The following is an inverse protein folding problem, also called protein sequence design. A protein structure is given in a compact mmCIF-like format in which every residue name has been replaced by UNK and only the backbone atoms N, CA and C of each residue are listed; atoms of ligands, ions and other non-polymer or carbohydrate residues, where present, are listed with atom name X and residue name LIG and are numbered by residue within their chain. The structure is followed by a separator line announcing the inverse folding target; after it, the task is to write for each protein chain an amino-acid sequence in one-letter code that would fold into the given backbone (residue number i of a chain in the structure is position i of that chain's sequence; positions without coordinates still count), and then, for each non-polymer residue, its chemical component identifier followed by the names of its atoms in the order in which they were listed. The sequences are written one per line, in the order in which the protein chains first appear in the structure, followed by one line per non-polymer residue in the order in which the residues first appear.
data_IF_882392100622
#
_entry.id   IF_882392100622
#
_cell.length_a   1.000
_cell.length_b   1.000
_cell.length_c   1.000
_cell.angle_alpha   90.00
_cell.angle_beta   90.00
_cell.angle_gamma   90.00
#
_symmetry.space_group_name_H-M   'P 1'
#
loop_
_entity.id
_entity.type
_entity.pdbx_description
1 polymer ?
#
# COMPACT_ATOMS: atom_id res chain seq x y z
N UNK A 1 10.16 10.61 -17.36
CA UNK A 1 10.78 10.98 -15.98
C UNK A 1 10.76 9.55 -14.99
N UNK A 2 11.41 9.33 -14.53
CA UNK A 2 11.29 8.12 -13.59
C UNK A 2 10.06 7.66 -12.66
N UNK A 3 9.50 6.85 -13.06
CA UNK A 3 8.58 6.72 -11.79
C UNK A 3 8.61 7.06 -10.41
N UNK A 4 9.59 6.72 -9.61
CA UNK A 4 10.10 6.93 -8.52
C UNK A 4 10.10 8.51 -8.00
N UNK A 5 10.61 9.62 -9.04
CA UNK A 5 10.44 10.37 -9.19
C UNK A 5 9.17 11.20 -8.51
N UNK A 6 8.45 10.62 -9.55
CA UNK A 6 7.11 11.77 -9.80
C UNK A 6 6.02 10.80 -8.76
N UNK A 7 6.59 9.37 -7.92
CA UNK A 7 5.69 9.49 -6.69
C UNK A 7 6.25 10.25 -5.24
N UNK A 8 7.77 10.56 -5.00
CA UNK A 8 8.25 11.67 -4.87
C UNK A 8 7.83 12.98 -4.48
N UNK A 9 7.09 13.42 -5.57
CA UNK A 9 6.94 14.56 -6.24
C UNK A 9 5.46 14.77 -5.48
N UNK A 10 4.78 13.65 -5.80
CA UNK A 10 3.12 13.37 -6.15
C UNK A 10 3.31 13.39 -4.12
N UNK A 11 4.09 12.78 -3.69
CA UNK A 11 3.73 12.78 -1.93
C UNK A 11 4.18 14.08 -1.53
N UNK A 12 4.96 14.88 -2.00
CA UNK A 12 5.50 16.02 -1.22
C UNK A 12 4.63 16.98 -1.97
N UNK A 13 3.92 17.12 -2.81
CA UNK A 13 2.65 17.85 -3.38
C UNK A 13 1.26 17.83 -2.31
N UNK A 14 1.05 16.68 -1.79
CA UNK A 14 0.30 16.52 -0.53
C UNK A 14 0.64 17.23 0.06
N UNK A 15 1.65 16.97 0.96
CA UNK A 15 1.90 17.72 1.83
C UNK A 15 2.29 19.04 2.06
N UNK A 16 2.13 19.58 1.06
CA UNK A 16 2.25 21.20 1.41
C UNK A 16 3.35 21.82 1.71
N UNK A 17 4.45 21.13 2.15
CA UNK A 17 5.46 22.17 2.96
C UNK A 17 5.10 21.42 4.23
N UNK A 18 4.00 20.37 4.84
CA UNK A 18 3.65 20.80 6.35
C UNK A 18 4.36 19.16 6.67
N UNK A 19 5.06 18.05 6.01
CA UNK A 19 5.75 17.50 6.32
C UNK A 19 7.41 17.80 5.95
N UNK A 20 8.21 16.96 6.56
CA UNK A 20 9.50 16.53 5.78
C UNK A 20 9.95 15.83 4.85
N UNK A 21 11.05 15.67 3.94
CA UNK A 21 10.74 14.49 3.15
C UNK A 21 11.00 12.93 3.97
N UNK A 22 11.64 13.16 4.49
CA UNK A 22 11.39 12.07 5.83
C UNK A 22 10.46 11.42 6.36
N UNK A 23 9.06 12.34 6.34
CA UNK A 23 7.57 11.81 6.47
C UNK A 23 7.41 10.82 5.16
N UNK A 24 7.64 11.10 3.74
CA UNK A 24 7.65 10.72 2.72
C UNK A 24 8.26 9.42 2.69
N UNK A 25 9.48 9.23 3.15
CA UNK A 25 10.54 8.23 3.16
C UNK A 25 9.38 7.31 4.04
N UNK A 26 9.47 7.74 5.40
CA UNK A 26 8.71 6.83 5.99
C UNK A 26 7.29 5.99 5.55
N UNK A 27 6.29 6.66 4.68
CA UNK A 27 5.43 6.24 4.13
C UNK A 27 5.54 5.32 2.83
N UNK A 28 6.34 6.19 1.99
CA UNK A 28 7.22 4.85 0.72
C UNK A 28 7.78 3.90 1.74
N UNK A 29 8.67 4.08 2.48
CA UNK A 29 9.01 2.50 3.38
C UNK A 29 7.96 1.48 3.89
N UNK A 30 6.81 2.29 4.16
CA UNK A 30 5.94 1.43 4.93
C UNK A 30 6.17 1.33 6.44
N UNK A 31 6.61 2.25 6.96
CA UNK A 31 6.57 2.20 8.33
C UNK A 31 5.15 2.49 8.81
N UNK A 32 4.94 1.10 9.43
CA UNK A 32 3.70 1.36 10.63
C UNK A 32 4.01 2.36 12.01
N UNK A 33 3.74 3.43 11.76
CA UNK A 33 3.89 4.40 13.03
C UNK A 33 2.51 4.78 12.81
N UNK A 34 1.77 5.47 13.99
CA UNK A 34 0.45 6.27 13.80
C UNK A 34 0.57 7.41 13.05
N UNK A 35 1.47 7.83 13.07
CA UNK A 35 2.06 8.95 12.66
C UNK A 35 1.90 9.02 10.94
N UNK A 36 2.50 7.89 10.56
CA UNK A 36 2.39 7.53 9.31
C UNK A 36 1.21 6.91 8.36
N UNK A 37 0.86 6.39 9.16
CA UNK A 37 -0.66 5.97 8.73
C UNK A 37 -2.11 7.25 8.79
N UNK A 38 -1.37 8.19 9.75
CA UNK A 38 -2.27 9.19 9.84
C UNK A 38 -2.09 9.89 8.24
N UNK A 39 -0.99 10.21 8.41
CA UNK A 39 -0.41 10.83 7.29
C UNK A 39 -1.18 10.90 5.97
N UNK A 40 -0.81 9.29 5.32
CA UNK A 40 -1.20 8.28 4.72
C UNK A 40 -2.89 8.53 4.67
N UNK A 41 -4.06 8.97 5.89
CA UNK A 41 -5.39 8.85 5.22
C UNK A 41 -5.07 10.52 5.37
N UNK A 42 -4.66 11.40 5.68
CA UNK A 42 -4.92 13.10 5.89
C UNK A 42 -5.13 13.49 4.77
N UNK A 43 -3.52 12.87 3.83
CA UNK A 43 -2.89 13.49 2.45
C UNK A 43 -3.47 12.47 1.58
N UNK A 44 -4.55 11.85 1.56
CA UNK A 44 -4.77 10.35 0.77
C UNK A 44 -3.72 9.85 -0.03
N UNK A 45 -2.53 9.31 0.90
CA UNK A 45 -1.33 8.87 0.06
C UNK A 45 -1.20 7.22 0.30
N UNK A 46 -2.48 6.85 1.09
CA UNK A 46 -2.44 5.33 1.24
C UNK A 46 -2.03 4.43 0.34
N UNK A 47 -2.09 4.44 -1.38
CA UNK A 47 -1.99 4.33 -2.55
C UNK A 47 -0.42 3.97 -2.67
N UNK A 48 0.29 4.63 -1.92
CA UNK A 48 1.63 5.03 -2.22
C UNK A 48 2.41 4.29 -0.82
N UNK A 49 1.65 4.01 0.50
CA UNK A 49 2.03 3.67 1.47
C UNK A 49 2.97 2.04 1.14
N UNK A 50 4.14 2.01 1.35
CA UNK A 50 5.07 0.58 1.15
C UNK A 50 5.62 0.75 0.07
N UNK A 51 5.35 1.26 -0.83
CA UNK A 51 6.05 0.60 -2.58
C UNK A 51 7.36 0.61 -2.54
N UNK A 52 8.60 1.30 -1.86
CA UNK A 52 9.77 0.78 -1.50
C UNK A 52 10.37 0.79 -0.34
N UNK A 53 9.69 -0.81 -0.06
CA UNK A 53 10.01 -1.04 1.37
C UNK A 53 11.19 -1.41 1.91
N UNK A 54 12.49 -1.19 0.38
CA UNK A 54 14.22 -1.45 0.57
C UNK A 54 14.71 -0.08 0.88
N UNK A 55 13.70 0.98 0.04
CA UNK A 55 14.54 2.28 0.23
C UNK A 55 15.33 2.88 1.59
N UNK A 56 16.60 3.07 0.90
CA UNK A 56 17.27 4.04 2.22
C UNK A 56 16.90 5.13 2.06
N UNK A 57 17.43 5.91 3.45
CA UNK A 57 17.21 7.20 3.14
C UNK A 57 18.26 8.02 2.85
N UNK A 58 18.93 7.37 2.12
CA UNK A 58 20.20 8.18 1.35
C UNK A 58 19.52 8.41 -0.45
N UNK A 59 18.68 7.31 -0.66
CA UNK A 59 18.06 7.22 -1.75
C UNK A 59 17.00 8.77 -2.06
N UNK A 60 16.21 8.76 -0.86
CA UNK A 60 15.14 9.82 -1.11
C UNK A 60 15.56 11.12 -1.00
N UNK A 61 16.68 10.80 -0.72
CA UNK A 61 17.94 12.53 -0.75
C UNK A 61 18.29 12.45 -1.59
N UNK A 62 18.79 11.71 -2.13
CA UNK A 62 19.27 11.82 -3.93
C UNK A 62 17.88 12.11 -4.51
N UNK A 63 16.84 11.73 -4.36
CA UNK A 63 16.04 11.97 -5.41
C UNK A 63 15.73 13.72 -5.07
N UNK A 64 15.38 14.31 -4.21
CA UNK A 64 14.94 14.98 -3.63
C UNK A 64 16.07 16.04 -4.54
N UNK A 65 17.07 15.72 -4.17
CA UNK A 65 18.35 16.69 -5.13
C UNK A 65 18.35 16.66 -6.50
N UNK A 66 18.39 15.57 -7.38
CA UNK A 66 17.47 15.45 -8.31
C UNK A 66 16.32 16.15 -9.00
N UNK A 67 15.34 16.42 -8.00
CA UNK A 67 14.29 17.32 -8.38
C UNK A 67 14.05 18.61 -8.15
N UNK A 68 15.13 18.88 -7.19
CA UNK A 68 15.61 20.66 -6.83
C UNK A 68 16.51 21.24 -8.26
N UNK A 69 17.92 19.90 -8.55
CA UNK A 69 18.51 20.16 -9.66
C UNK A 69 17.56 20.52 -10.97
N UNK A 70 16.47 19.51 -11.50
CA UNK A 70 15.41 19.85 -12.51
C UNK A 70 14.20 20.69 -12.33
N UNK A 71 15.08 21.53 -11.34
CA UNK A 71 13.52 22.60 -10.88
C UNK A 71 12.67 22.26 -10.76
N UNK A 72 11.79 20.77 -10.48
CA UNK A 72 10.72 20.29 -10.06
C UNK A 72 10.82 20.66 -8.31
N UNK A 73 11.84 20.91 -7.48
CA UNK A 73 11.25 21.04 -6.06
C UNK A 73 11.76 22.69 -5.93
N UNK A 74 11.23 22.97 -4.48
CA UNK A 74 12.15 24.35 -3.93
C UNK A 74 12.07 23.97 -2.34
N UNK A 75 13.20 24.35 -2.11
CA UNK A 75 12.91 24.44 -0.29
C UNK A 75 11.75 25.43 0.31
N UNK A 76 11.43 25.12 1.26
CA UNK A 76 10.50 26.34 2.06
C UNK A 76 10.71 25.72 3.44
N UNK A 77 11.34 24.71 4.15
CA UNK A 77 11.44 25.07 5.44
C UNK A 77 12.72 23.79 5.53
N UNK A 78 13.43 23.74 6.92
CA UNK A 78 14.55 22.61 7.04
C UNK A 78 13.50 21.27 6.48
N UNK A 79 14.61 20.52 5.51
CA UNK A 79 14.20 18.95 5.18
C UNK A 79 12.53 19.61 4.20
N UNK A 80 11.92 20.28 4.25
CA UNK A 80 10.48 20.74 3.59
C UNK A 80 10.93 21.45 2.07
N UNK A 81 10.00 20.77 1.03
CA UNK A 81 10.40 21.28 0.02
C UNK A 81 8.50 21.24 -0.46
N UNK A 82 8.47 22.24 -1.63
CA UNK A 82 7.28 22.55 -2.23
C UNK A 82 7.26 21.73 -3.55
N UNK A 83 6.13 21.25 -4.27
CA UNK A 83 6.48 21.23 -5.85
C UNK A 83 6.56 22.53 -6.52
N UNK A 84 7.30 22.80 -7.73
CA UNK A 84 7.24 24.04 -8.22
C UNK A 84 5.67 23.70 -9.68
N UNK A 85 5.24 24.55 -10.51
CA UNK A 85 4.67 24.19 -11.33
C UNK A 85 5.25 23.41 -12.65
N UNK A 86 6.82 23.37 -12.81
CA UNK A 86 7.33 22.56 -13.78
C UNK A 86 7.18 21.24 -12.96
N UNK A 87 7.57 20.85 -11.85
CA UNK A 87 7.36 19.64 -11.01
C UNK A 87 5.50 19.28 -11.59
N UNK A 88 4.56 20.19 -11.07
CA UNK A 88 3.19 19.22 -11.44
C UNK A 88 2.78 19.28 -12.95
N UNK A 89 3.51 19.74 -13.60
CA UNK A 89 3.47 19.26 -15.04
C UNK A 89 4.01 18.18 -15.46
N UNK A 90 5.12 17.80 -15.18
CA UNK A 90 6.27 16.64 -15.20
C UNK A 90 5.08 15.30 -14.51
N UNK A 91 4.58 15.59 -13.38
CA UNK A 91 3.77 14.23 -12.60
C UNK A 91 2.36 14.48 -13.50
N UNK A 92 1.88 14.99 -13.86
CA UNK A 92 0.29 15.30 -14.79
C UNK A 92 0.95 13.99 -16.14
N UNK A 93 2.25 14.45 -16.47
CA UNK A 93 2.51 14.31 -18.03
C UNK A 93 3.00 12.29 -17.93
N UNK A 94 3.98 12.17 -17.11
CA UNK A 94 4.15 10.58 -16.67
C UNK A 94 3.17 10.06 -16.13
N UNK A 95 2.28 10.65 -15.14
CA UNK A 95 0.98 9.58 -14.86
C UNK A 95 0.27 9.64 -16.29
N UNK A 96 0.02 10.04 -17.24
CA UNK A 96 -0.82 10.04 -18.12
C UNK A 96 -0.23 9.06 -19.13
N UNK A 97 0.97 8.74 -19.27
CA UNK A 97 2.09 8.01 -20.11
C UNK A 97 2.25 6.92 -19.41
N UNK A 98 1.82 6.80 -18.03
CA UNK A 98 1.81 5.62 -17.51
C UNK A 98 0.29 5.32 -16.45
N UNK A 99 -0.89 5.46 -17.06
CA UNK A 99 -2.03 5.10 -16.19
C UNK A 99 -1.72 3.76 -15.49
N UNK A 100 -1.54 2.76 -15.45
CA UNK A 100 -1.33 1.50 -14.56
C UNK A 100 -1.10 2.18 -13.08
N UNK A 101 0.06 3.22 -13.17
CA UNK A 101 0.08 3.91 -11.50
C UNK A 101 -1.00 3.55 -10.70
N UNK A 102 -2.53 4.70 -11.26
CA UNK A 102 -3.60 4.67 -10.82
C UNK A 102 -4.09 3.18 -9.76
N UNK A 103 -4.06 2.33 -10.22
CA UNK A 103 -4.04 1.27 -9.55
C UNK A 103 -3.35 0.81 -8.05
N UNK A 104 -1.91 1.70 -7.99
CA UNK A 104 -1.58 1.68 -6.88
C UNK A 104 -2.38 1.38 -5.50
N UNK A 105 -1.84 0.73 -4.40
CA UNK A 105 -3.13 0.49 -3.88
C UNK A 105 -2.11 -0.05 -2.60
N UNK A 106 -0.83 0.43 -2.47
CA UNK A 106 -0.07 0.04 -1.40
C UNK A 106 -0.22 -0.46 0.23
N UNK A 107 -1.15 0.24 0.72
CA UNK A 107 -1.43 -0.20 1.83
C UNK A 107 -2.24 -1.55 2.11
N UNK A 108 -2.82 -1.50 1.16
CA UNK A 108 -4.42 -2.47 1.11
C UNK A 108 -3.45 -3.61 0.52
N UNK A 109 -2.70 -3.85 -0.51
CA UNK A 109 -2.02 -4.63 -1.38
C UNK A 109 -0.73 -5.10 -1.53
N UNK A 110 0.13 -4.12 -0.77
CA UNK A 110 1.52 -4.09 -0.84
C UNK A 110 2.12 -5.32 -0.55
N UNK A 111 1.72 -6.00 0.81
CA UNK A 111 2.18 -7.32 1.32
C UNK A 111 1.39 -8.56 0.59
N UNK A 112 0.34 -8.42 0.47
CA UNK A 112 -0.54 -9.71 -0.08
C UNK A 112 0.03 -9.61 -1.78
N UNK A 113 -0.10 -8.53 -2.99
CA UNK A 113 0.81 -8.54 -3.38
C UNK A 113 1.98 -9.31 -4.11
N UNK A 114 3.24 -9.33 -2.99
CA UNK A 114 4.02 -9.64 -2.98
C UNK A 114 3.93 -11.14 -2.54
N UNK A 115 3.16 -11.44 -1.61
CA UNK A 115 2.88 -13.42 -1.27
C UNK A 115 1.59 -13.65 -2.57
N UNK A 116 1.09 -13.25 -3.24
CA UNK A 116 0.51 -13.86 -4.02
C UNK A 116 1.27 -14.23 -5.39
N UNK A 117 2.18 -13.38 -5.78
CA UNK A 117 3.25 -13.42 -6.53
C UNK A 117 3.81 -14.60 -6.47
N UNK A 118 4.75 -14.60 -5.18
CA UNK A 118 5.69 -15.36 -4.56
C UNK A 118 5.10 -17.10 -5.24
N UNK A 119 3.87 -16.99 -4.19
CA UNK A 119 3.12 -18.38 -4.15
C UNK A 119 2.60 -18.85 -5.47
N UNK A 120 2.46 -17.80 -6.42
CA UNK A 120 1.73 -18.19 -7.65
C UNK A 120 2.93 -18.56 -8.66
N UNK A 121 4.11 -17.95 -8.47
CA UNK A 121 5.11 -18.23 -9.71
C UNK A 121 5.68 -19.69 -9.06
N UNK A 122 5.94 -19.86 -8.06
CA UNK A 122 6.66 -20.85 -7.27
C UNK A 122 5.50 -22.40 -7.70
N UNK A 123 4.20 -21.83 -7.40
CA UNK A 123 3.40 -23.14 -7.48
C UNK A 123 3.15 -23.90 -8.56
N UNK A 124 3.34 -22.22 -10.13
CA UNK A 124 3.52 -23.13 -11.50
C UNK A 124 4.44 -23.23 -11.79
N UNK A 125 5.70 -23.34 -11.24
CA UNK A 125 7.05 -23.79 -11.60
C UNK A 125 7.14 -25.18 -11.08
N UNK A 126 6.06 -25.57 -9.93
CA UNK A 126 5.93 -27.36 -9.27
C UNK A 126 5.25 -27.45 -9.49
N UNK A 127 4.37 -27.24 -10.15
CA UNK A 127 2.97 -27.60 -10.74
C UNK A 127 3.71 -28.35 -12.40
N UNK A 128 3.92 -27.56 -13.19
CA UNK A 128 4.94 -27.67 -14.65
C UNK A 128 5.99 -28.68 -14.66
N UNK A 129 6.44 -28.92 -13.32
CA UNK A 129 7.91 -29.82 -13.37
C UNK A 129 7.30 -31.15 -12.87
N UNK A 130 6.39 -31.66 -12.01
CA UNK A 130 5.43 -32.38 -11.61
C UNK A 130 4.85 -32.97 -13.04
N UNK A 131 4.36 -32.49 -13.71
CA UNK A 131 3.83 -32.69 -15.17
C UNK A 131 4.35 -33.75 -16.04
N UNK A 132 5.24 -32.50 -16.03
CA UNK A 132 6.24 -33.45 -17.21
C UNK A 132 7.45 -34.77 -16.14
N UNK A 133 7.15 -35.04 -14.96
CA UNK A 133 7.63 -35.99 -14.86
C UNK A 133 9.32 -35.25 -14.37
N UNK A 134 9.70 -34.12 -14.74
CA UNK A 134 11.04 -33.44 -14.28
C UNK A 134 11.57 -34.43 -12.80
N UNK A 135 13.01 -34.76 -12.92
CA UNK A 135 13.08 -35.17 -11.68
C UNK A 135 13.30 -34.80 -10.24
N UNK A 136 14.16 -33.48 -10.63
CA UNK A 136 14.47 -32.77 -9.74
C UNK A 136 14.52 -31.31 -10.65
N UNK A 137 14.51 -30.07 -9.62
CA UNK A 137 14.37 -28.62 -9.93
C UNK A 137 14.39 -27.79 -8.87
N UNK A 138 15.36 -26.94 -9.09
CA UNK A 138 16.02 -25.44 -8.44
C UNK A 138 14.39 -24.82 -7.70
N UNK A 139 13.33 -24.47 -6.65
CA UNK A 139 12.82 -24.19 -6.79
C UNK A 139 13.17 -22.25 -6.75
N UNK A 140 12.23 -21.55 -7.57
CA UNK A 140 12.30 -20.01 -7.97
C UNK A 140 12.34 -19.05 -6.73
N UNK A 141 11.98 -19.60 -5.74
CA UNK A 141 11.66 -19.09 -4.06
C UNK A 141 12.19 -20.32 -3.52
N UNK A 142 13.19 -19.47 -2.20
CA UNK A 142 14.00 -20.31 -1.45
C UNK A 142 13.25 -20.18 -0.03
N UNK A 143 12.37 -19.33 -0.04
CA UNK A 143 11.96 -19.35 1.71
C UNK A 143 10.57 -20.78 1.62
N UNK A 144 11.69 -20.90 3.35
CA UNK A 144 10.46 -22.04 3.75
C UNK A 144 9.17 -22.07 3.52
N UNK A 145 8.86 -20.82 4.09
CA UNK A 145 7.13 -20.66 4.63
C UNK A 145 6.42 -21.00 3.05
N UNK A 146 7.31 -19.98 2.16
CA UNK A 146 6.36 -20.45 0.36
C UNK A 146 6.66 -21.29 -0.20
N UNK A 147 7.78 -22.38 0.14
CA UNK A 147 7.78 -23.73 -0.29
C UNK A 147 6.46 -24.80 0.65
N UNK A 148 6.63 -24.50 1.79
CA UNK A 148 5.76 -25.03 2.69
C UNK A 148 4.26 -24.92 1.86
N UNK A 149 3.78 -24.18 2.17
CA UNK A 149 2.68 -23.52 1.20
C UNK A 149 2.36 -24.37 0.22
N UNK A 150 3.07 -24.40 -0.82
CA UNK A 150 3.05 -24.47 -2.35
C UNK A 150 2.79 -26.29 -2.28
N UNK A 151 3.82 -26.54 -1.32
CA UNK A 151 3.87 -28.57 -1.01
C UNK A 151 2.65 -28.75 -0.56
N UNK A 152 1.91 -28.06 0.28
CA UNK A 152 0.70 -28.14 1.37
C UNK A 152 -1.09 -28.40 -0.12
N UNK A 153 -0.39 -27.69 -1.04
CA UNK A 153 -1.80 -26.91 -2.03
C UNK A 153 -1.19 -28.16 -3.24
N UNK A 154 -0.46 -28.67 -3.67
CA UNK A 154 0.17 -29.77 -4.45
C UNK A 154 -1.03 -30.37 -4.65
N UNK A 155 -1.78 -30.62 -5.92
CA UNK A 155 -2.36 -31.18 -5.95
C UNK A 155 -2.00 -32.63 -6.29
N UNK A 156 -2.05 -34.30 -5.68
CA UNK A 156 -1.39 -35.38 -6.01
C UNK A 156 -1.37 -36.09 -6.73
N UNK A 157 -2.64 -35.87 -7.61
CA UNK A 157 -2.96 -36.83 -9.02
C UNK A 157 -2.73 -36.12 -9.94
N UNK A 158 -2.43 -37.25 -10.87
CA UNK A 158 -1.63 -36.15 -12.14
C UNK A 158 -3.02 -35.34 -13.05
N UNK A 159 -4.11 -35.79 -12.91
CA UNK A 159 -5.62 -35.62 -13.91
C UNK A 159 -5.86 -34.04 -13.38
N UNK A 160 -5.81 -33.63 -11.67
CA UNK A 160 -6.04 -32.66 -10.67
C UNK A 160 -5.16 -31.81 -10.89
N UNK A 161 -4.14 -32.04 -11.39
CA UNK A 161 -2.66 -31.07 -11.65
C UNK A 161 -3.03 -30.57 -13.20
N UNK A 162 -3.30 -31.71 -14.25
CA UNK A 162 -4.07 -30.77 -15.10
C UNK A 162 -4.65 -30.40 -14.83
N UNK A 163 -6.23 -30.45 -14.35
CA UNK A 163 -7.05 -29.23 -14.30
C UNK A 163 -6.70 -28.37 -13.68
N UNK A 164 -6.21 -28.03 -12.82
CA UNK A 164 -5.57 -26.64 -11.82
C UNK A 164 -4.64 -26.05 -13.23
N UNK A 165 -3.96 -26.72 -13.45
CA UNK A 165 -3.47 -25.51 -14.98
C UNK A 165 -4.32 -24.88 -15.77
N UNK A 166 -5.25 -26.17 -16.60
CA UNK A 166 -6.24 -25.51 -17.50
C UNK A 166 -6.96 -24.53 -17.20
N UNK A 167 -7.49 -24.16 -15.51
CA UNK A 167 -8.00 -23.12 -14.68
C UNK A 167 -7.40 -22.15 -14.76
N UNK A 168 -6.53 -22.08 -14.39
CA UNK A 168 -5.18 -21.16 -13.64
C UNK A 168 -4.93 -20.33 -15.27
N UNK A 169 -4.66 -21.52 -16.48
CA UNK A 169 -4.64 -20.77 -17.53
C UNK A 169 -5.69 -19.79 -18.52
N UNK A 170 -6.88 -20.23 -17.64
CA UNK A 170 -7.84 -19.17 -17.99
C UNK A 170 -8.36 -18.53 -17.01
N UNK A 171 -8.30 -18.87 -15.84
CA UNK A 171 -8.03 -17.53 -14.93
C UNK A 171 -7.34 -16.39 -15.44
N UNK A 172 -5.78 -16.24 -15.14
CA UNK A 172 -4.90 -15.61 -15.60
C UNK A 172 -4.97 -14.68 -17.00
N UNK A 173 -5.59 -15.72 -17.67
CA UNK A 173 -5.77 -15.06 -19.40
C UNK A 173 -7.26 -14.00 -19.10
N UNK A 174 -8.35 -14.58 -18.73
CA UNK A 174 -8.92 -13.77 -18.19
C UNK A 174 -8.94 -12.10 -17.46
N UNK A 175 -7.83 -12.39 -16.56
CA UNK A 175 -7.19 -11.23 -15.40
C UNK A 175 -6.42 -10.26 -16.84
N UNK A 176 -5.51 -10.89 -17.34
CA UNK A 176 -4.60 -10.18 -18.27
C UNK A 176 -5.05 -9.41 -19.79
N UNK A 177 -6.20 -9.72 -20.01
CA UNK A 177 -6.92 -9.31 -21.18
C UNK A 177 -7.45 -7.66 -20.69
N UNK A 178 -7.59 -7.50 -19.37
CA UNK A 178 -7.49 -6.36 -18.62
C UNK A 178 -6.80 -5.16 -19.56
N UNK A 179 -5.44 -5.92 -19.55
CA UNK A 179 -4.37 -4.63 -19.39
C UNK A 179 -3.70 -4.53 -21.30
N UNK A 180 -3.70 -3.82 -21.60
CA UNK A 180 -2.33 -3.48 -22.79
C UNK A 180 -1.64 -4.81 -22.97
N UNK A 181 -1.07 -5.21 -24.47
CA UNK A 181 -0.39 -6.58 -24.41
C UNK A 181 0.92 -6.42 -24.00
N UNK A 182 1.22 -5.21 -24.10
CA UNK A 182 2.63 -5.28 -23.44
C UNK A 182 2.97 -5.45 -21.79
N UNK A 183 1.78 -4.74 -21.13
CA UNK A 183 1.44 -5.22 -19.21
C UNK A 183 1.76 -6.76 -18.98
N UNK A 184 0.28 -6.83 -20.15
CA UNK A 184 -0.01 -8.83 -20.07
C UNK A 184 1.12 -9.46 -20.21
N UNK A 185 2.01 -9.30 -20.98
CA UNK A 185 3.50 -9.78 -21.80
C UNK A 185 3.99 -9.60 -20.60
N UNK A 186 4.37 -8.42 -19.93
CA UNK A 186 5.72 -8.06 -18.58
C UNK A 186 5.59 -9.22 -17.78
N UNK A 187 3.85 -9.33 -16.96
CA UNK A 187 3.86 -10.53 -16.20
C UNK A 187 4.34 -11.91 -16.82
N UNK A 188 3.76 -12.13 -18.18
CA UNK A 188 4.11 -13.51 -18.23
C UNK A 188 5.39 -13.47 -18.75
N UNK A 189 6.29 -13.15 -18.98
CA UNK A 189 7.91 -13.27 -19.03
C UNK A 189 8.61 -13.54 -18.30
N UNK A 190 7.72 -13.45 -16.53
CA UNK A 190 8.45 -13.56 -15.26
C UNK A 190 7.99 -14.85 -14.73
N UNK A 191 7.47 -15.71 -15.52
CA UNK A 191 6.80 -17.17 -15.18
C UNK A 191 7.38 -18.22 -15.48
N UNK A 192 8.07 -18.74 -14.38
CA UNK A 192 8.83 -19.95 -14.64
C UNK A 192 7.92 -20.76 -14.80
N UNK A 193 8.01 -21.94 -15.98
CA UNK A 193 7.66 -23.17 -15.98
C UNK A 193 8.92 -24.14 -16.65
N UNK A 194 7.99 -25.48 -16.89
CA UNK A 194 9.74 -26.48 -16.80
C UNK A 194 9.81 -26.47 -18.19
N UNK A 195 9.19 -25.67 -19.27
CA UNK A 195 9.90 -25.43 -20.61
C UNK A 195 10.53 -23.79 -20.18
N UNK A 196 10.49 -23.04 -19.66
CA UNK A 196 11.15 -21.71 -19.94
C UNK A 196 11.16 -20.96 -18.20
N UNK A 197 12.37 -21.05 -18.59
CA UNK A 197 13.00 -19.35 -16.91
C UNK A 197 12.53 -18.63 -17.18
N UNK A 198 11.59 -17.91 -16.58
CA UNK A 198 10.92 -16.71 -16.32
C UNK A 198 12.29 -15.69 -16.25
N UNK A 199 12.01 -14.55 -17.04
CA UNK A 199 12.72 -13.27 -16.70
C UNK A 199 12.84 -12.76 -15.78
N UNK A 200 13.64 -11.94 -15.15
CA UNK A 200 13.85 -11.11 -13.68
C UNK A 200 12.60 -10.27 -14.18
N UNK A 201 12.23 -9.50 -13.26
CA UNK A 201 11.94 -7.96 -13.92
C UNK A 201 12.33 -6.61 -14.40
N UNK A 202 13.71 -6.55 -14.27
CA UNK A 202 14.37 -5.86 -15.57
C UNK A 202 14.36 -6.19 -16.63
N UNK A 203 14.87 -7.66 -16.84
CA UNK A 203 14.94 -8.30 -18.35
C UNK A 203 13.48 -7.97 -19.21
N UNK A 204 12.36 -8.39 -18.41
CA UNK A 204 10.64 -8.39 -18.68
C UNK A 204 10.83 -6.86 -19.40
N UNK A 205 11.42 -6.20 -18.00
CA UNK A 205 10.95 -4.44 -18.38
C UNK A 205 11.75 -3.88 -19.99
N UNK A 206 13.30 -4.43 -20.16
CA UNK A 206 13.41 -3.92 -21.27
C UNK A 206 12.97 -4.50 -22.65
N UNK A 207 12.54 -5.99 -22.08
CA UNK A 207 11.85 -6.60 -23.45
C UNK A 207 10.49 -6.04 -23.70
N UNK A 208 9.82 -5.78 -22.97
CA UNK A 208 8.53 -4.63 -23.31
C UNK A 208 8.55 -3.02 -23.52
N UNK A 209 9.22 -2.90 -23.59
CA UNK A 209 9.81 -1.52 -23.56
C UNK A 209 9.43 -0.27 -22.41
N UNK A 210 9.79 -1.26 -21.27
CA UNK A 210 9.92 -0.09 -20.21
C UNK A 210 11.10 0.52 -19.94
N UNK A 211 11.15 1.29 -19.28
CA UNK A 211 11.98 1.39 -17.82
C UNK A 211 12.70 1.13 -16.52
N UNK A 212 13.56 0.02 -17.18
CA UNK A 212 14.19 -0.65 -15.97
C UNK A 212 13.33 -0.30 -14.51
N UNK A 213 14.36 0.86 -14.14
CA UNK A 213 14.32 1.84 -13.05
C UNK A 213 12.95 1.51 -12.52
N UNK A 214 11.38 1.54 -13.47
CA UNK A 214 10.27 1.63 -13.52
C UNK A 214 9.57 0.15 -13.60
N UNK A 215 10.29 -0.78 -13.76
CA UNK A 215 9.29 -2.26 -13.37
C UNK A 215 9.10 -2.46 -11.88
N UNK A 216 9.64 -2.11 -11.09
CA UNK A 216 8.79 -2.58 -9.76
C UNK A 216 8.11 -2.21 -9.79
N UNK A 217 7.49 -0.52 -10.05
CA UNK A 217 6.26 0.15 -9.16
C UNK A 217 5.42 -0.72 -10.64
N UNK A 218 5.52 -0.58 -11.81
CA UNK A 218 4.21 -1.22 -12.48
C UNK A 218 4.52 -2.22 -12.36
N UNK A 219 5.10 -3.53 -11.48
CA UNK A 219 4.86 -5.21 -11.44
C UNK A 219 3.95 -5.06 -10.14
N UNK A 220 3.97 -3.76 -9.35
CA UNK A 220 3.30 -3.57 -8.02
C UNK A 220 2.07 -3.12 -8.53
N UNK A 221 1.65 -2.09 -9.40
CA UNK A 221 -0.17 -1.30 -9.96
C UNK A 221 -0.33 -2.77 -10.42
N UNK A 222 0.35 -3.41 -11.70
CA UNK A 222 -0.61 -4.68 -12.09
C UNK A 222 -1.14 -5.88 -11.07
N UNK A 223 -0.20 -6.11 -9.70
CA UNK A 223 -0.54 -7.03 -9.00
C UNK A 223 -1.85 -6.33 -7.93
N UNK A 224 -1.26 -5.41 -7.65
CA UNK A 224 -3.00 -4.35 -7.09
C UNK A 224 -4.09 -4.08 -8.06
N UNK A 225 -3.82 -4.45 -8.94
CA UNK A 225 -5.24 -4.24 -10.06
C UNK A 225 -6.03 -5.69 -9.87
N UNK A 226 -4.82 -6.80 -10.33
CA UNK A 226 -5.38 -8.05 -10.48
C UNK A 226 -5.96 -8.72 -9.08
N UNK A 227 -5.52 -7.69 -7.74
CA UNK A 227 -5.52 -8.70 -6.43
C UNK A 227 -7.59 -7.62 -6.37
N UNK A 228 -7.33 -6.41 -6.74
CA UNK A 228 -8.81 -5.50 -6.43
C UNK A 228 -9.91 -6.06 -7.54
N UNK A 229 -9.29 -6.69 -8.89
CA UNK A 229 -10.47 -7.19 -9.87
C UNK A 229 -10.86 -8.80 -9.53
N UNK A 230 -10.03 -9.59 -8.83
CA UNK A 230 -9.98 -10.82 -7.77
C UNK A 230 -10.98 -10.95 -6.65
N UNK A 231 -10.73 -9.72 -5.74
CA UNK A 231 -11.95 -9.32 -5.09
C UNK A 231 -13.10 -9.15 -5.22
N UNK A 232 -13.29 -7.99 -6.52
CA UNK A 232 -14.55 -7.61 -6.63
C UNK A 232 -15.49 -8.71 -7.63
N UNK A 233 -14.75 -9.94 -7.87
CA UNK A 233 -15.24 -10.73 -8.24
C UNK A 233 -14.73 -11.90 -8.25
N UNK A 234 -15.10 -12.52 -7.00
CA UNK A 234 -14.15 -13.77 -6.55
C UNK A 234 -14.56 -15.10 -6.82
N UNK A 235 -16.01 -15.64 -7.27
CA UNK A 235 -16.21 -16.54 -8.19
C UNK A 235 -16.18 -16.89 -9.15
N UNK A 236 -15.09 -15.94 -10.33
CA UNK A 236 -14.87 -15.85 -11.52
C UNK A 236 -13.13 -16.20 -11.31
N UNK A 237 -12.94 -16.40 -10.26
CA UNK A 237 -11.33 -16.46 -10.08
C UNK A 237 -10.88 -17.77 -8.74
N UNK A 238 -11.84 -18.89 -8.69
CA UNK A 238 -11.37 -19.78 -7.28
C UNK A 238 -10.50 -20.31 -7.48
N UNK A 239 -9.48 -20.63 -8.61
CA UNK A 239 -8.21 -21.26 -8.20
C UNK A 239 -7.31 -20.03 -7.85
N UNK A 240 -7.18 -18.90 -8.71
CA UNK A 240 -6.22 -17.90 -7.59
C UNK A 240 -6.75 -17.15 -6.95
N UNK A 241 -7.81 -17.47 -6.20
CA UNK A 241 -8.19 -16.88 -4.80
C UNK A 241 -7.37 -17.52 -3.98
N UNK A 242 -7.11 -18.93 -4.17
CA UNK A 242 -6.23 -19.44 -3.00
C UNK A 242 -4.75 -19.25 -2.42
N UNK A 243 -3.93 -18.27 -3.69
CA UNK A 243 -3.44 -18.16 -3.63
C UNK A 243 -3.52 -16.60 -2.65
N UNK A 244 -4.25 -15.90 -2.37
CA UNK A 244 -4.71 -14.65 -1.30
C UNK A 244 -4.26 -15.01 -0.09
N UNK A 245 -3.60 -14.21 0.32
CA UNK A 245 -3.85 -14.30 1.89
C UNK A 245 -4.93 -13.40 2.50
N UNK A 246 -6.01 -14.47 3.04
CA UNK A 246 -6.82 -14.00 3.68
C UNK A 246 -6.58 -13.43 5.05
N UNK A 247 -5.97 -12.45 5.53
CA UNK A 247 -5.70 -11.84 6.94
C UNK A 247 -7.21 -12.04 7.64
N UNK A 248 -7.19 -13.00 7.97
CA UNK A 248 -8.92 -13.06 9.27
C UNK A 248 -8.43 -12.43 10.48
N UNK A 249 -6.96 -12.18 10.74
CA UNK A 249 -6.54 -11.77 11.90
C UNK A 249 -6.20 -10.41 12.15
N UNK A 250 -5.48 -9.66 11.00
CA UNK A 250 -5.45 -8.10 11.14
C UNK A 250 -6.20 -7.24 11.03
N UNK A 251 -6.79 -6.60 11.36
CA UNK A 251 -7.83 -5.50 11.64
C UNK A 251 -7.00 -4.03 10.68
N UNK A 252 -6.26 -4.56 9.74
CA UNK A 252 -5.35 -3.71 9.13
C UNK A 252 -4.12 -2.76 10.32
N UNK A 253 -4.68 -2.53 11.51
CA UNK A 253 -3.45 -2.05 12.51
C UNK A 253 -2.71 -2.64 13.05
N UNK A 254 -1.63 -2.03 14.22
CA UNK A 254 -0.37 -2.38 14.69
C UNK A 254 -0.93 -3.16 15.30
N UNK A 255 0.02 -3.94 16.01
CA UNK A 255 -0.72 -5.35 17.01
C UNK A 255 -0.36 -4.79 18.65
N UNK A 256 0.50 -2.99 18.72
CA UNK A 256 -0.14 -2.51 19.78
C UNK A 256 -1.38 -1.55 19.52
N UNK A 257 -2.25 -0.99 18.99
CA UNK A 257 -3.14 -0.72 18.56
C UNK A 257 -4.21 -1.80 18.90
N UNK A 258 -3.97 -2.98 18.23
CA UNK A 258 -5.15 -4.41 18.64
C UNK A 258 -5.57 -4.23 20.29
N UNK A 259 -3.58 -4.55 20.65
CA UNK A 259 -4.27 -4.60 22.59
C UNK A 259 -5.24 -3.48 23.11
N UNK A 260 -4.68 -2.27 22.25
CA UNK A 260 -5.08 -0.81 22.75
C UNK A 260 -7.05 -1.06 22.75
N UNK A 261 -7.69 -1.94 21.29
CA UNK A 261 -8.69 -2.13 20.92
C UNK A 261 -9.57 -2.89 22.32
N UNK A 262 -8.45 -4.62 22.27
CA UNK A 262 -9.21 -5.14 23.38
C UNK A 262 -9.85 -4.58 24.71
N UNK A 263 -8.72 -3.73 25.49
CA UNK A 263 -9.02 -3.39 26.08
C UNK A 263 -10.33 -2.06 26.45
N UNK A 264 -10.34 -1.43 25.55
CA UNK A 264 -11.45 -0.41 25.02
C UNK A 264 -12.50 -1.36 25.24
N UNK A 265 -12.92 -2.59 24.60
CA UNK A 265 -13.52 -2.99 24.81
C UNK A 265 -14.01 -4.34 25.68
N UNK A 266 -13.35 -4.09 26.26
CA UNK A 266 -13.36 -4.64 27.98
C UNK A 266 -13.45 -3.57 28.69
N UNK A 267 -14.48 -2.01 28.78
CA UNK A 267 -14.55 -0.95 29.21
C UNK A 267 -13.39 -0.07 29.71
N UNK A 268 -12.04 -0.56 29.47
CA UNK A 268 -11.34 0.82 30.17
C UNK A 268 -11.26 1.94 29.66
N UNK A 269 -10.99 2.88 30.46
CA UNK A 269 -10.79 4.37 30.17
C UNK A 269 -9.40 4.12 29.51
N UNK A 270 -9.45 5.38 28.84
CA UNK A 270 -7.92 5.95 28.29
C UNK A 270 -6.88 6.01 29.47
N UNK A 271 -7.19 6.44 30.36
CA UNK A 271 -5.77 6.44 31.60
C UNK A 271 -5.54 5.62 32.35
N UNK A 272 -6.92 4.25 32.26
CA UNK A 272 -6.03 2.92 32.72
C UNK A 272 -5.78 2.18 31.61
N UNK A 273 -5.95 2.17 30.60
CA UNK A 273 -5.22 2.04 29.56
C UNK A 273 -3.83 1.84 29.60
N UNK A 274 -3.58 3.51 29.35
CA UNK A 274 -2.40 3.93 29.91
C UNK A 274 -1.77 3.41 30.63
N UNK A 275 -2.00 3.09 31.75
CA UNK A 275 -1.65 2.90 33.60
C UNK A 275 -1.01 1.06 33.19
N UNK A 276 -2.48 0.78 32.68
CA UNK A 276 -1.95 -0.97 32.70
C UNK A 276 -0.63 -1.27 31.80
N UNK A 277 -0.59 -0.70 30.42
CA UNK A 277 0.14 -0.93 29.08
C UNK A 277 1.40 0.03 29.58
N UNK A 278 2.00 0.76 30.59
CA UNK A 278 2.85 1.45 30.98
C UNK A 278 3.20 2.55 29.54
N UNK A 279 2.28 2.74 28.77
CA UNK A 279 2.55 3.94 27.65
C UNK A 279 2.15 5.54 28.09
N UNK A 280 2.19 6.69 27.51
CA UNK A 280 2.06 7.53 27.55
C UNK A 280 0.62 7.56 27.15
N UNK A 281 -0.79 8.69 27.56
CA UNK A 281 -1.69 9.06 27.31
C UNK A 281 -1.88 9.10 25.78
N UNK A 282 -1.06 10.13 25.42
CA UNK A 282 -0.76 10.23 23.50
C UNK A 282 -0.91 8.73 22.61
N UNK A 283 0.08 7.88 23.55
CA UNK A 283 0.07 6.88 22.59
C UNK A 283 -0.89 5.98 22.47
N UNK A 284 -2.00 6.00 23.48
CA UNK A 284 -3.06 5.53 23.78
C UNK A 284 -4.30 6.15 22.97
N UNK A 285 -4.19 7.57 22.35
CA UNK A 285 -4.90 8.57 21.55
C UNK A 285 -4.15 8.55 20.20
N UNK A 286 -3.50 7.87 19.78
CA UNK A 286 -2.86 7.49 18.56
C UNK A 286 -3.20 6.18 18.46
N UNK A 287 -3.02 5.07 19.00
CA UNK A 287 -3.71 4.01 18.58
C UNK A 287 -5.49 4.05 18.56
N UNK A 288 -6.10 4.65 18.91
CA UNK A 288 -7.24 5.15 18.77
C UNK A 288 -7.77 5.76 17.85
N UNK A 289 -7.17 7.01 17.09
CA UNK A 289 -7.22 7.10 16.12
C UNK A 289 -6.59 6.47 14.60
N UNK A 290 -5.81 5.44 14.98
CA UNK A 290 -5.56 4.39 13.86
C UNK A 290 -6.89 3.63 14.23
N UNK A 291 -7.20 3.17 14.92
CA UNK A 291 -8.03 2.16 15.19
C UNK A 291 -9.58 2.93 13.83
N UNK A 292 -9.88 4.31 14.62
CA UNK A 292 -11.00 4.70 14.11
C UNK A 292 -11.12 4.61 12.77
N UNK A 293 -9.85 5.14 12.09
CA UNK A 293 -9.64 5.02 10.40
C UNK A 293 -9.55 3.44 10.01
N UNK A 294 -9.32 2.72 10.07
CA UNK A 294 -9.46 1.54 9.78
C UNK A 294 -10.99 0.77 10.08
N UNK A 295 -11.67 0.86 11.27
CA UNK A 295 -12.78 0.13 11.50
C UNK A 295 -13.87 1.22 11.29
N UNK A 296 -14.36 1.14 10.07
CA UNK A 296 -15.77 2.30 10.03
C UNK A 296 -16.50 2.62 10.99
N UNK A 297 -17.20 1.12 12.20
CA UNK A 297 -18.00 0.87 13.08
C UNK A 297 -17.58 1.33 13.68
N UNK A 298 -16.34 1.58 14.46
CA UNK A 298 -15.82 1.81 15.35
C UNK A 298 -16.58 3.75 16.41
N UNK A 299 -17.00 3.63 17.30
CA UNK A 299 -17.71 4.69 17.73
C UNK A 299 -16.42 5.70 18.43
N UNK A 300 -17.02 6.90 18.04
CA UNK A 300 -16.04 8.10 18.46
C UNK A 300 -16.28 8.94 18.89
N UNK A 301 -17.86 8.45 19.30
CA UNK A 301 -18.65 9.31 20.46
C UNK A 301 -18.43 9.76 22.25
N UNK A 302 -17.57 8.45 22.88
CA UNK A 302 -16.79 8.50 24.04
C UNK A 302 -15.75 9.37 24.15
N UNK A 303 -15.61 10.10 23.06
CA UNK A 303 -13.77 10.82 23.00
C UNK A 303 -14.08 12.19 22.17
N UNK A 304 -15.53 12.12 21.23
CA UNK A 304 -16.07 13.51 20.76
C UNK A 304 -17.13 13.99 20.93
N UNK A 305 -17.33 15.15 21.27
CA UNK A 305 -19.48 15.37 21.59
C UNK A 305 -19.66 15.85 19.88
N UNK A 306 -20.61 15.61 19.68
CA UNK A 306 -21.30 16.00 18.31
C UNK A 306 -21.26 17.55 18.46
N UNK A 307 -21.41 18.36 19.17
CA UNK A 307 -20.83 19.77 19.40
C UNK A 307 -19.73 19.86 18.57
N UNK A 308 -18.67 19.75 19.05
CA UNK A 308 -17.37 19.71 18.39
C UNK A 308 -17.04 19.06 17.37
N UNK A 309 -17.85 18.08 16.96
CA UNK A 309 -17.58 17.85 15.66
C UNK A 309 -18.30 18.35 14.06
N UNK A 310 -19.18 19.06 14.49
CA UNK A 310 -20.06 19.61 13.95
C UNK A 310 -18.73 21.11 13.94
N UNK A 311 -18.08 21.83 15.57
CA UNK A 311 -17.61 23.15 15.17
C UNK A 311 -16.25 22.77 13.94
N UNK A 312 -15.79 21.67 14.18
CA UNK A 312 -14.59 21.41 13.24
C UNK A 312 -15.10 20.78 11.75
N UNK A 313 -16.04 20.38 11.77
CA UNK A 313 -16.73 20.28 10.21
C UNK A 313 -16.99 21.36 9.56
N UNK A 314 -17.74 22.33 9.99
CA UNK A 314 -18.13 23.87 9.85
C UNK A 314 -16.91 24.36 9.92
N UNK A 315 -15.68 24.71 10.51
CA UNK A 315 -14.25 25.61 10.42
C UNK A 315 -13.82 25.04 8.78
N UNK A 316 -14.07 23.54 8.52
CA UNK A 316 -13.38 22.82 7.61
C UNK A 316 -13.99 23.24 6.10
N UNK A 317 -15.38 22.93 6.11
CA UNK A 317 -16.25 23.96 4.57
C UNK A 317 -15.86 25.41 4.64
N UNK A 318 -15.96 26.41 5.73
CA UNK A 318 -15.94 27.39 5.61
C UNK A 318 -14.01 28.09 4.52
N UNK A 319 -13.05 26.86 5.50
CA UNK A 319 -11.96 27.05 4.82
C UNK A 319 -11.19 26.61 3.27
N UNK A 320 -12.26 25.39 3.02
CA UNK A 320 -12.00 24.22 2.19
C UNK A 320 -10.80 23.38 2.37
N UNK A 321 -10.39 22.36 1.77
CA UNK A 321 -9.89 21.11 1.88
C UNK A 321 -8.12 21.48 2.43
N UNK A 322 -7.93 22.97 2.39
CA UNK A 322 -6.12 22.97 2.55
C UNK A 322 -6.37 23.46 4.25
N UNK A 323 -7.02 23.06 5.13
CA UNK A 323 -6.73 23.37 6.46
C UNK A 323 -5.61 22.67 7.20
N UNK A 324 -5.04 23.40 8.08
CA UNK A 324 -3.93 22.66 8.87
C UNK A 324 -4.59 22.45 10.20
N UNK A 325 -3.99 21.16 10.71
CA UNK A 325 -4.39 20.89 11.81
C UNK A 325 -4.34 22.24 12.63
N UNK A 326 -3.25 22.66 12.77
CA UNK A 326 -2.82 23.97 14.40
C UNK A 326 -4.19 25.17 13.55
N UNK A 327 -4.50 25.43 12.25
CA UNK A 327 -5.69 26.27 12.23
C UNK A 327 -6.87 25.74 12.92
N UNK A 328 -7.11 25.00 12.70
CA UNK A 328 -8.19 24.59 13.52
C UNK A 328 -7.90 24.88 15.09
N UNK A 329 -7.30 24.17 15.64
CA UNK A 329 -6.73 24.20 16.97
C UNK A 329 -6.76 25.97 17.36
N UNK A 330 -5.98 26.85 16.38
CA UNK A 330 -5.79 28.25 17.01
C UNK A 330 -7.11 28.71 17.03
N UNK A 331 -8.64 28.18 15.81
CA UNK A 331 -9.64 28.38 16.16
C UNK A 331 -10.52 28.34 17.01
N UNK A 332 -10.31 27.15 16.83
CA UNK A 332 -11.39 26.41 18.03
C UNK A 332 -10.95 26.25 19.42
N UNK A 333 -10.23 27.06 20.13
CA UNK A 333 -9.49 27.09 21.08
C UNK A 333 -9.03 26.03 21.83
N UNK A 334 -9.07 26.32 23.10
CA UNK A 334 -8.36 25.11 24.14
C UNK A 334 -9.57 24.00 24.26
N UNK A 335 -11.12 24.06 24.10
CA UNK A 335 -12.08 23.00 23.97
C UNK A 335 -11.72 22.28 23.24
N UNK A 336 -11.09 22.08 22.38
CA UNK A 336 -10.37 20.92 21.26
C UNK A 336 -9.09 20.60 21.21
N UNK A 337 -8.96 19.33 21.40
CA UNK A 337 -7.56 18.78 21.15
C UNK A 337 -7.04 18.40 20.26
N UNK A 338 -6.07 18.36 19.89
CA UNK A 338 -5.42 17.96 18.88
C UNK A 338 -6.12 16.52 18.43
N UNK A 339 -6.13 15.26 19.59
CA UNK A 339 -6.90 14.11 19.24
C UNK A 339 -8.23 14.50 18.76
N UNK A 340 -8.86 15.02 18.94
CA UNK A 340 -10.50 15.28 18.94
C UNK A 340 -10.74 15.65 17.57
N UNK A 341 -9.51 16.67 16.83
CA UNK A 341 -9.83 17.02 15.20
C UNK A 341 -9.22 15.85 14.53
N UNK A 342 -7.82 15.21 15.23
CA UNK A 342 -7.17 14.21 14.50
C UNK A 342 -8.28 12.76 14.37
N UNK A 343 -9.59 12.89 15.39
CA UNK A 343 -10.24 11.67 15.42
C UNK A 343 -11.51 11.72 14.43
N UNK A 344 -11.73 12.84 14.50
CA UNK A 344 -13.05 13.63 13.80
C UNK A 344 -12.82 13.67 12.21
N UNK A 345 -11.39 13.86 11.67
CA UNK A 345 -10.79 13.66 10.36
C UNK A 345 -10.71 12.44 10.11
N UNK A 346 -10.57 11.85 11.08
CA UNK A 346 -10.75 10.11 10.74
C UNK A 346 -12.16 9.17 10.70
N UNK A 347 -13.01 10.25 10.62
CA UNK A 347 -14.56 9.77 9.98
C UNK A 347 -15.01 10.88 9.38
N UNK A 348 -14.15 11.60 8.69
CA UNK A 348 -15.09 12.67 7.56
C UNK A 348 -15.57 11.54 6.29
N UNK A 349 -16.70 11.66 6.61
CA UNK A 349 -17.65 11.09 5.69
C UNK A 349 -17.88 11.86 4.23
N UNK A 350 -17.71 11.07 2.97
CA UNK A 350 -17.40 11.66 1.44
C UNK A 350 -18.42 12.42 1.35
#
# INVERSE_FOLDING_TARGET
MIIKHVIVLTVLKRFRGERTIYGAYHLLQGKKSAQTIQDGHYYTLLPYFGLFPKMKREEIDTVAAACMESGYLKPCDKDCYLVTEKGDIAIRDTLAETPIIRHLNGFKYGRTGILFWQRFTLFIQSLTQLLSQSGSFIPINQDRAIQKWVKVRMPNQKNKRMNVLRQLHIELKQLLERFPDRYALFIVLQVTTEKKVGYTSAQAAHRCGFNVEDAWIIHQAMLHEMLEEMEKNEKKFPVLQVFIERDSKSAGWTKSADQTARLIQQGHTLDQIATKRKLKRSTIEDHIIEIALQQPDFSIKPYVTEEIKHKIYAFMKEKGSSVKLRDIKEALGDEVSYFMIRLVLARKEE
#
